data_IF_369899245301
#
_entry.id   IF_369899245301
#
_cell.length_a   1.000
_cell.length_b   1.000
_cell.length_c   1.000
_cell.angle_alpha   90.00
_cell.angle_beta   90.00
_cell.angle_gamma   90.00
#
_symmetry.space_group_name_H-M   'P 1'
#
loop_
_entity.id
_entity.type
_entity.pdbx_description
1 polymer ?
#
# COMPACT_ATOMS: atom_id res chain seq x y z
N UNK A 1 -46.17 3.19 19.71
CA UNK A 1 -45.63 3.13 20.42
C UNK A 1 -44.58 1.87 20.85
N UNK A 2 -44.25 1.35 19.69
CA UNK A 2 -43.22 0.10 20.09
C UNK A 2 -41.73 0.99 19.66
N UNK A 3 -41.92 2.35 18.75
CA UNK A 3 -40.60 2.38 18.16
C UNK A 3 -39.14 3.10 19.27
N UNK A 4 -39.87 3.18 20.45
CA UNK A 4 -39.00 3.84 21.48
C UNK A 4 -37.75 2.95 22.26
N UNK A 5 -38.67 1.47 22.68
CA UNK A 5 -37.64 0.60 23.13
C UNK A 5 -36.94 0.00 22.14
N UNK A 6 -37.60 -0.25 20.62
CA UNK A 6 -36.62 -0.71 19.72
C UNK A 6 -35.31 0.17 19.53
N UNK A 7 -35.31 1.35 19.09
CA UNK A 7 -34.15 2.22 19.17
C UNK A 7 -33.56 2.28 20.09
N UNK A 8 -33.71 2.31 21.53
CA UNK A 8 -32.78 1.79 23.16
C UNK A 8 -32.10 0.55 22.69
N UNK A 9 -32.48 -0.82 21.91
CA UNK A 9 -31.99 -2.00 21.78
C UNK A 9 -31.15 -1.86 20.39
N UNK A 10 -31.46 -0.97 19.59
CA UNK A 10 -30.52 -0.71 18.61
C UNK A 10 -29.27 0.18 18.52
N UNK A 11 -29.53 1.26 19.63
CA UNK A 11 -28.27 1.86 20.57
C UNK A 11 -27.22 1.04 21.64
N UNK A 12 -27.75 -0.24 21.97
CA UNK A 12 -27.58 -0.54 23.22
C UNK A 12 -26.56 -1.81 22.38
N UNK A 13 -26.56 -2.02 20.95
CA UNK A 13 -26.50 -3.21 19.86
C UNK A 13 -25.24 -2.04 19.17
N UNK A 14 -25.01 -0.80 19.47
CA UNK A 14 -24.24 -0.11 18.66
C UNK A 14 -24.46 -0.20 16.91
N UNK A 15 -25.63 -0.05 17.05
CA UNK A 15 -26.39 -0.15 15.17
C UNK A 15 -27.01 1.35 15.49
N UNK A 16 -25.97 2.50 15.22
CA UNK A 16 -26.50 3.67 15.66
C UNK A 16 -27.15 4.52 14.04
N UNK A 17 -26.17 3.98 12.80
CA UNK A 17 -26.58 4.65 11.80
C UNK A 17 -27.92 3.73 11.48
N UNK A 18 -28.20 2.56 11.55
CA UNK A 18 -29.49 1.54 11.51
C UNK A 18 -30.69 2.26 12.19
N UNK A 19 -30.16 2.74 13.22
CA UNK A 19 -31.49 4.08 14.13
C UNK A 19 -31.83 4.90 13.60
N UNK A 20 -30.99 5.88 13.32
CA UNK A 20 -30.60 7.18 12.47
C UNK A 20 -31.67 7.00 11.26
N UNK A 21 -31.17 5.74 10.64
CA UNK A 21 -31.99 5.69 9.25
C UNK A 21 -32.97 5.02 8.87
N UNK A 22 -33.88 4.28 10.84
CA UNK A 22 -35.05 3.51 10.42
C UNK A 22 -35.84 5.13 11.37
N UNK A 23 -35.65 5.93 12.17
CA UNK A 23 -35.98 7.04 12.82
C UNK A 23 -36.33 8.11 11.35
N UNK A 24 -35.51 8.51 9.95
CA UNK A 24 -35.99 8.84 9.14
C UNK A 24 -37.18 8.39 8.28
N UNK A 25 -36.72 6.88 8.00
CA UNK A 25 -37.64 6.75 7.30
C UNK A 25 -39.26 6.70 8.24
N UNK A 26 -39.25 7.02 9.27
CA UNK A 26 -40.57 7.22 9.57
C UNK A 26 -41.40 8.79 9.43
N UNK A 27 -40.52 9.80 9.15
CA UNK A 27 -40.92 10.75 8.63
C UNK A 27 -40.55 11.31 7.21
N UNK A 28 -40.65 10.02 6.35
CA UNK A 28 -40.39 10.02 4.95
C UNK A 28 -41.75 8.95 4.15
N UNK A 29 -42.83 10.21 3.58
CA UNK A 29 -43.89 9.65 3.29
C UNK A 29 -43.82 8.51 1.94
N UNK A 30 -42.52 8.39 0.93
CA UNK A 30 -42.63 7.95 0.29
C UNK A 30 -41.88 7.02 0.81
N UNK A 31 -41.67 6.34 2.23
CA UNK A 31 -40.96 5.03 2.65
C UNK A 31 -41.95 4.15 2.86
N UNK A 32 -43.55 4.84 2.75
CA UNK A 32 -44.80 3.73 3.47
C UNK A 32 -44.99 2.87 1.92
N UNK A 33 -44.42 3.43 0.72
CA UNK A 33 -44.85 2.71 -0.82
C UNK A 33 -44.14 1.56 -1.15
N UNK A 34 -42.20 1.75 -0.14
CA UNK A 34 -41.71 0.30 -0.37
C UNK A 34 -42.15 -0.63 0.44
N UNK A 35 -42.18 -2.14 0.10
CA UNK A 35 -42.29 -3.52 0.67
C UNK A 35 -41.10 -3.56 2.12
N UNK A 36 -41.53 -4.51 3.35
CA UNK A 36 -40.93 -4.42 4.55
C UNK A 36 -39.45 -4.68 3.89
N UNK A 37 -39.22 -5.42 3.34
CA UNK A 37 -37.79 -6.32 2.77
C UNK A 37 -37.10 -5.11 2.50
N UNK A 38 -37.14 -4.19 1.60
CA UNK A 38 -36.68 -3.46 0.98
C UNK A 38 -36.38 -1.69 1.94
N UNK A 39 -37.19 -1.50 2.94
CA UNK A 39 -37.06 -0.94 3.81
C UNK A 39 -36.02 -1.15 5.06
N UNK A 40 -36.16 -2.42 5.06
CA UNK A 40 -35.18 -2.96 5.60
C UNK A 40 -33.95 -3.17 5.53
N UNK A 41 -34.02 -3.85 4.28
CA UNK A 41 -32.55 -4.02 3.08
C UNK A 41 -31.71 -1.92 3.56
N UNK A 42 -32.65 -1.19 3.32
CA UNK A 42 -32.00 0.18 3.43
C UNK A 42 -30.88 0.39 4.82
N UNK A 43 -31.89 0.28 6.05
CA UNK A 43 -31.12 -0.30 7.31
C UNK A 43 -30.45 -0.77 7.36
N UNK A 44 -30.59 -2.16 7.20
CA UNK A 44 -28.57 -2.64 7.10
C UNK A 44 -27.83 -1.73 6.51
N UNK A 45 -27.85 -1.64 5.30
CA UNK A 45 -27.54 -1.06 4.46
C UNK A 45 -26.16 0.19 4.53
N UNK A 46 -27.42 1.35 5.77
CA UNK A 46 -26.77 2.32 6.03
C UNK A 46 -26.38 2.07 7.32
N UNK A 47 -26.00 1.17 8.25
CA UNK A 47 -25.28 0.27 8.88
C UNK A 47 -23.92 -0.40 9.05
N UNK A 48 -24.24 -1.23 7.61
CA UNK A 48 -22.89 -1.51 6.93
C UNK A 48 -22.15 -0.33 6.54
N UNK A 49 -22.85 0.77 5.38
CA UNK A 49 -22.07 1.43 4.81
C UNK A 49 -21.01 2.57 6.01
N UNK A 50 -21.58 3.05 7.39
CA UNK A 50 -21.02 3.60 8.16
C UNK A 50 -20.47 2.97 8.82
N UNK A 51 -19.96 1.49 9.17
CA UNK A 51 -19.26 0.89 9.44
C UNK A 51 -17.67 0.54 8.42
N UNK A 52 -18.06 0.85 7.10
CA UNK A 52 -16.84 0.75 6.06
C UNK A 52 -16.21 1.72 6.26
N UNK A 53 -16.92 2.90 6.26
CA UNK A 53 -16.82 4.40 6.19
C UNK A 53 -15.92 4.60 7.69
N UNK A 54 -16.26 4.27 8.49
CA UNK A 54 -15.77 4.47 10.02
C UNK A 54 -14.25 3.29 9.85
N UNK A 55 -14.26 2.44 9.54
CA UNK A 55 -13.09 1.21 9.08
C UNK A 55 -12.38 1.90 8.64
N UNK A 56 -12.11 2.29 7.38
CA UNK A 56 -11.24 3.01 6.37
C UNK A 56 -10.66 4.48 6.85
N UNK A 57 -11.68 5.57 7.61
CA UNK A 57 -11.15 6.76 8.16
C UNK A 57 -10.11 6.76 9.25
N UNK A 58 -10.37 5.12 9.72
CA UNK A 58 -9.45 4.62 10.84
C UNK A 58 -7.96 3.76 10.03
N UNK A 59 -8.32 2.95 8.79
CA UNK A 59 -7.45 3.01 8.27
C UNK A 59 -6.22 3.97 7.77
N UNK A 60 -7.30 4.95 7.01
CA UNK A 60 -6.11 5.62 6.64
C UNK A 60 -5.50 6.92 7.56
N UNK A 61 -6.15 6.87 8.88
CA UNK A 61 -5.73 7.45 10.01
C UNK A 61 -4.41 7.51 10.26
N UNK A 62 -4.16 5.80 10.45
CA UNK A 62 -3.37 4.45 10.98
C UNK A 62 -1.98 4.65 10.17
N UNK A 63 -2.65 5.05 8.68
CA UNK A 63 -1.58 5.03 7.33
C UNK A 63 -0.89 5.86 7.42
N UNK A 64 -1.00 7.08 8.15
CA UNK A 64 -0.09 8.43 8.60
C UNK A 64 0.52 9.05 6.74
N UNK A 65 -0.38 9.01 6.04
CA UNK A 65 0.14 8.97 4.25
C UNK A 65 0.42 10.52 3.95
N UNK A 66 1.46 10.53 3.79
CA UNK A 66 2.24 11.72 3.31
C UNK A 66 0.99 12.58 2.11
N UNK A 67 0.71 12.11 1.55
CA UNK A 67 -0.65 12.61 0.92
C UNK A 67 -2.17 12.18 1.08
N UNK A 68 -2.98 12.81 1.55
CA UNK A 68 -4.12 11.94 1.99
C UNK A 68 -4.97 12.31 1.26
N UNK A 69 -4.93 12.71 0.51
CA UNK A 69 -6.20 13.14 -0.62
C UNK A 69 -5.51 12.17 -1.43
N UNK A 70 -4.39 11.40 -2.10
CA UNK A 70 -3.88 10.80 -3.08
C UNK A 70 -5.32 9.23 -3.34
N UNK A 71 -5.29 9.60 -4.49
CA UNK A 71 -5.99 8.30 -4.96
C UNK A 71 -6.47 8.08 -6.46
N UNK A 72 -6.23 6.65 -6.63
CA UNK A 72 -6.05 6.07 -7.83
C UNK A 72 -6.89 6.88 -9.25
N UNK A 73 -8.52 7.44 -8.91
CA UNK A 73 -8.74 7.92 -9.60
C UNK A 73 -8.66 9.58 -10.20
N UNK A 74 -7.59 10.40 -9.08
CA UNK A 74 -7.05 11.41 -9.31
C UNK A 74 -5.70 11.14 -9.92
N UNK A 75 -5.05 10.38 -10.61
CA UNK A 75 -4.14 10.06 -11.48
C UNK A 75 -4.45 10.58 -12.71
N UNK A 76 -3.72 11.88 -13.15
CA UNK A 76 -3.50 12.12 -14.27
C UNK A 76 -2.61 11.98 -15.35
N UNK A 77 -3.17 10.95 -16.62
CA UNK A 77 -2.27 10.21 -17.25
C UNK A 77 -1.81 11.04 -18.68
N UNK A 78 -0.80 12.14 -18.51
CA UNK A 78 -0.73 12.55 -19.56
C UNK A 78 0.46 12.27 -20.81
N UNK A 79 0.51 12.34 -22.16
CA UNK A 79 0.96 11.33 -22.91
C UNK A 79 2.32 11.53 -22.65
N UNK A 80 3.00 12.61 -22.11
CA UNK A 80 4.53 12.70 -21.43
C UNK A 80 4.76 11.88 -20.57
N UNK A 81 4.02 11.45 -19.40
CA UNK A 81 4.22 10.78 -18.77
C UNK A 81 4.87 8.96 -18.48
N UNK A 82 4.12 8.37 -19.55
CA UNK A 82 4.64 6.70 -19.98
C UNK A 82 4.24 6.13 -18.68
N UNK A 83 2.86 6.23 -18.05
CA UNK A 83 2.56 5.68 -17.55
C UNK A 83 1.57 4.98 -17.73
N UNK A 84 1.94 3.51 -17.36
CA UNK A 84 1.38 2.24 -18.16
C UNK A 84 -0.06 2.16 -17.52
N UNK A 85 -1.10 2.54 -18.13
CA UNK A 85 -2.77 2.39 -17.31
C UNK A 85 -3.06 1.09 -17.23
N UNK A 86 -2.63 -0.33 -17.93
CA UNK A 86 -2.93 -1.35 -17.33
C UNK A 86 -1.93 -1.51 -16.46
N UNK A 87 -0.86 -1.17 -16.46
CA UNK A 87 -0.19 -1.64 -14.66
C UNK A 87 -0.83 -0.47 -13.55
N UNK A 88 -1.25 0.36 -13.94
CA UNK A 88 -2.01 0.96 -12.94
C UNK A 88 -3.64 0.23 -12.40
N UNK A 89 -4.36 -0.29 -13.78
CA UNK A 89 -5.29 -0.89 -13.67
C UNK A 89 -5.15 -2.40 -12.63
N UNK A 90 -3.96 -3.23 -12.84
CA UNK A 90 -3.47 -3.82 -12.35
C UNK A 90 -3.43 -3.69 -11.01
N UNK A 91 -2.61 -2.98 -10.79
CA UNK A 91 -2.76 -2.39 -9.11
C UNK A 91 -3.10 -1.91 -8.12
N UNK A 92 -4.19 -1.80 -9.43
CA UNK A 92 -5.84 -1.58 -8.29
C UNK A 92 -7.07 -2.37 -7.65
N UNK A 93 -5.67 -3.60 -8.55
CA UNK A 93 -6.98 -5.15 -7.59
C UNK A 93 -6.43 -5.17 -6.28
N UNK A 94 -5.84 -4.61 -6.03
CA UNK A 94 -4.65 -5.60 -4.90
C UNK A 94 -4.27 -6.94 -4.61
N UNK A 95 -4.75 -7.18 -6.23
CA UNK A 95 -3.74 -8.73 -6.08
C UNK A 95 -2.15 -9.13 -5.51
N UNK A 96 -1.00 -7.96 -5.69
CA UNK A 96 -0.43 -8.08 -5.78
C UNK A 96 0.14 -8.02 -3.75
N UNK A 97 -1.05 -7.19 -3.36
CA UNK A 97 -0.93 -7.74 -1.49
C UNK A 97 -1.12 -9.69 -1.55
N UNK A 98 -2.06 -9.95 -1.76
CA UNK A 98 -2.81 -11.44 -1.70
C UNK A 98 -1.58 -12.24 -2.05
N UNK A 99 -0.72 -11.85 -3.33
CA UNK A 99 0.10 -12.50 -3.80
C UNK A 99 2.02 -12.00 -2.91
N UNK A 100 1.90 -11.31 -1.49
CA UNK A 100 2.98 -10.58 -1.24
C UNK A 100 3.97 -10.39 -2.18
N UNK A 101 3.73 -9.73 -3.45
CA UNK A 101 4.50 -9.01 -3.88
C UNK A 101 4.90 -7.73 -3.76
N UNK A 102 6.08 -7.62 -3.80
CA UNK A 102 6.66 -5.33 -3.58
C UNK A 102 5.64 -4.53 -4.82
N UNK A 103 6.47 -3.56 -4.82
CA UNK A 103 6.01 -2.37 -5.81
C UNK A 103 7.26 -1.53 -5.61
N UNK A 104 7.72 -1.77 -6.86
CA UNK A 104 8.69 -0.12 -6.91
C UNK A 104 8.58 0.66 -8.08
N UNK A 105 8.66 1.84 -7.65
CA UNK A 105 8.42 3.12 -8.48
C UNK A 105 9.38 3.67 -8.64
N UNK A 106 10.02 4.09 -9.68
CA UNK A 106 11.13 4.33 -10.22
C UNK A 106 11.05 5.53 -10.89
N UNK A 107 12.25 6.68 -10.91
CA UNK A 107 11.83 8.06 -11.89
C UNK A 107 12.36 9.28 -11.28
N UNK A 108 12.69 9.92 -11.78
CA UNK A 108 13.10 11.79 -11.44
C UNK A 108 12.20 12.31 -10.52
N UNK A 109 12.70 13.28 -9.45
CA UNK A 109 11.79 14.08 -9.25
C UNK A 109 10.75 15.09 -9.98
N UNK A 110 9.70 14.74 -8.77
CA UNK A 110 8.62 15.46 -9.35
C UNK A 110 7.74 14.90 -10.29
N UNK A 111 7.48 13.58 -10.63
CA UNK A 111 6.77 12.80 -11.62
C UNK A 111 5.86 12.27 -11.02
N UNK A 112 5.65 12.24 -9.86
CA UNK A 112 4.26 11.74 -8.62
C UNK A 112 4.89 10.20 -8.30
N UNK A 113 5.79 10.18 -8.25
CA UNK A 113 6.51 8.65 -7.33
C UNK A 113 5.40 8.72 -6.20
N UNK A 114 5.59 9.27 -5.07
CA UNK A 114 5.30 9.75 -3.91
C UNK A 114 3.48 9.17 -4.00
N UNK A 115 3.04 10.12 -4.92
CA UNK A 115 1.25 10.44 -4.96
C UNK A 115 0.88 9.14 -5.06
N UNK A 116 1.47 8.46 -6.19
CA UNK A 116 1.40 6.86 -6.61
C UNK A 116 1.49 5.77 -5.30
N UNK A 117 2.67 5.68 -5.17
CA UNK A 117 2.49 4.88 -3.88
C UNK A 117 1.65 5.47 -2.23
N UNK A 118 1.23 6.71 -2.15
CA UNK A 118 0.33 7.25 -1.38
C UNK A 118 -1.32 6.42 -1.88
N UNK A 119 -1.51 6.50 -3.31
CA UNK A 119 -2.41 6.30 -3.81
C UNK A 119 -2.87 5.25 -4.08
N UNK A 120 -1.81 3.91 -3.88
CA UNK A 120 -2.22 2.53 -3.63
C UNK A 120 -2.58 2.19 -2.60
N UNK A 121 -1.70 2.55 -1.17
CA UNK A 121 -1.34 2.40 -0.15
C UNK A 121 -3.02 2.83 0.65
N UNK A 122 -3.78 4.19 -0.14
CA UNK A 122 -5.02 4.16 -0.04
C UNK A 122 -6.25 3.46 -0.70
N UNK A 123 -5.67 2.91 -1.91
CA UNK A 123 -6.52 1.41 -2.56
C UNK A 123 -6.57 0.36 -1.23
N UNK A 124 -5.47 0.47 -1.05
CA UNK A 124 -5.33 -1.19 -0.36
C UNK A 124 -5.80 -0.75 1.27
N UNK A 125 -6.05 0.35 1.80
CA UNK A 125 -6.86 0.79 3.13
C UNK A 125 -8.80 0.56 2.47
N UNK A 126 -8.82 0.80 1.26
CA UNK A 126 -10.05 0.96 0.55
C UNK A 126 -10.67 -0.79 0.76
N UNK A 127 -9.62 -1.68 0.34
CA UNK A 127 -9.83 -3.18 0.35
C UNK A 127 -9.95 -3.78 1.85
N UNK A 128 -9.23 -3.16 2.88
CA UNK A 128 -9.17 -3.28 3.67
C UNK A 128 -8.07 -3.59 4.58
N UNK A 129 -7.10 -3.87 3.81
CA UNK A 129 -5.92 -3.96 4.21
C UNK A 129 -5.13 -2.93 5.12
N UNK A 130 -3.99 -2.88 5.44
CA UNK A 130 -3.59 -2.17 6.64
C UNK A 130 -2.19 -1.72 6.14
N UNK A 131 -2.27 -0.45 5.92
CA UNK A 131 -1.20 -0.30 5.20
C UNK A 131 -0.71 1.15 5.97
N UNK A 132 0.79 1.39 5.72
CA UNK A 132 1.43 2.07 6.50
C UNK A 132 2.25 2.89 5.65
N UNK A 133 2.70 4.64 5.64
CA UNK A 133 3.94 5.45 5.35
C UNK A 133 4.85 5.86 6.29
N UNK A 134 6.01 5.91 5.80
CA UNK A 134 7.55 6.35 6.25
C UNK A 134 8.63 6.52 4.96
N UNK A 135 8.88 8.25 5.17
CA UNK A 135 10.08 8.26 4.15
C UNK A 135 11.15 7.86 4.67
N UNK A 136 12.18 7.14 4.02
CA UNK A 136 13.07 6.49 4.58
C UNK A 136 13.81 6.80 5.83
N UNK A 137 14.91 8.27 5.41
CA UNK A 137 15.00 9.32 6.47
C UNK A 137 14.71 9.30 7.93
N UNK A 138 13.23 9.82 7.60
CA UNK A 138 12.05 9.04 9.12
C UNK A 138 12.16 7.28 9.80
N UNK A 139 12.21 6.88 8.85
CA UNK A 139 12.48 5.51 9.29
C UNK A 139 13.90 5.04 10.15
N UNK A 140 14.36 5.12 9.42
CA UNK A 140 15.39 5.50 9.84
C UNK A 140 16.07 5.89 11.32
N UNK A 141 15.51 6.78 11.44
CA UNK A 141 15.38 7.84 12.84
C UNK A 141 14.90 7.14 13.89
N UNK A 142 13.56 7.18 13.56
CA UNK A 142 12.58 5.93 14.12
C UNK A 142 13.21 5.21 15.24
N UNK A 143 13.71 4.51 13.98
CA UNK A 143 14.36 3.01 14.60
C UNK A 143 15.73 3.39 14.97
N UNK A 144 16.63 3.90 15.36
CA UNK A 144 17.08 4.76 15.98
C UNK A 144 16.87 5.14 17.84
N UNK A 145 15.61 5.94 17.55
CA UNK A 145 15.28 6.57 18.78
C UNK A 145 14.51 5.15 19.63
N UNK A 146 14.11 4.10 18.88
CA UNK A 146 13.08 3.26 19.21
C UNK A 146 14.30 1.94 19.83
N UNK A 147 15.97 2.23 19.40
CA UNK A 147 17.08 1.64 20.04
C UNK A 147 17.43 2.22 21.15
N UNK A 148 17.52 3.71 21.77
CA UNK A 148 17.61 3.93 22.60
C UNK A 148 16.65 4.20 23.67
N UNK A 149 15.91 4.18 23.62
CA UNK A 149 14.53 4.08 24.68
C UNK A 149 13.69 2.68 24.60
N UNK A 150 14.32 1.37 24.16
CA UNK A 150 14.05 0.19 24.42
C UNK A 150 12.80 -0.36 23.96
N UNK A 151 12.26 0.49 22.85
CA UNK A 151 11.20 0.25 21.68
C UNK A 151 11.34 -0.54 20.61
N UNK A 152 12.34 -0.78 20.00
CA UNK A 152 12.83 -1.20 18.99
C UNK A 152 12.31 -2.58 18.17
N UNK A 153 12.05 -3.66 19.17
CA UNK A 153 11.47 -4.77 19.22
C UNK A 153 9.70 -4.55 18.85
N UNK A 154 9.26 -3.41 19.27
CA UNK A 154 7.69 -3.16 19.14
C UNK A 154 7.72 -2.24 17.94
N UNK A 155 8.43 -1.49 17.75
CA UNK A 155 8.33 -0.96 16.12
C UNK A 155 8.07 -1.82 15.13
N UNK A 156 9.48 -3.07 15.41
CA UNK A 156 9.39 -4.12 14.55
C UNK A 156 8.46 -4.71 13.87
N UNK A 157 7.79 -4.91 14.94
CA UNK A 157 6.52 -5.71 15.11
C UNK A 157 5.44 -5.41 14.72
N UNK A 158 4.85 -4.04 14.88
CA UNK A 158 4.26 -3.10 14.35
C UNK A 158 4.37 -2.89 13.07
N UNK A 159 5.59 -2.96 12.40
CA UNK A 159 5.79 -2.67 10.55
C UNK A 159 5.82 -4.10 10.06
N UNK A 160 6.01 -5.63 10.86
CA UNK A 160 5.87 -6.75 10.13
C UNK A 160 4.25 -6.57 10.33
N UNK A 161 3.06 -6.23 11.19
CA UNK A 161 2.07 -6.34 10.58
C UNK A 161 1.45 -5.37 10.29
N UNK A 162 1.97 -4.52 9.19
CA UNK A 162 1.44 -4.17 8.19
C UNK A 162 1.49 -4.47 6.58
N UNK A 163 0.33 -4.94 5.80
CA UNK A 163 0.02 -5.61 4.75
C UNK A 163 0.97 -4.59 3.97
N UNK A 164 0.75 -3.36 4.10
CA UNK A 164 1.27 -2.67 2.93
C UNK A 164 2.28 -1.86 3.94
N UNK A 165 3.68 -1.93 3.78
CA UNK A 165 4.31 -0.52 3.61
C UNK A 165 4.95 0.11 3.09
N UNK A 166 4.76 1.23 2.70
CA UNK A 166 5.37 2.75 2.16
C UNK A 166 6.65 2.98 2.45
N UNK A 167 7.68 3.29 2.09
CA UNK A 167 8.78 3.33 2.26
C UNK A 167 9.11 4.01 1.03
N UNK A 168 9.03 5.80 1.37
CA UNK A 168 9.26 6.99 0.27
C UNK A 168 10.88 7.32 0.17
N UNK A 169 11.13 7.55 -0.49
CA UNK A 169 12.14 8.51 -1.23
C UNK A 169 13.82 7.61 -0.70
N UNK A 170 13.27 6.80 -0.90
CA UNK A 170 14.70 5.52 -0.60
C UNK A 170 15.79 6.18 -1.53
N UNK A 171 16.62 5.89 -1.17
CA UNK A 171 18.15 6.35 -2.28
C UNK A 171 18.74 7.55 -2.03
N UNK A 172 18.05 8.73 -1.63
CA UNK A 172 17.77 9.79 -1.43
C UNK A 172 19.09 10.16 -0.82
N UNK A 173 19.33 9.76 0.30
CA UNK A 173 20.64 9.61 0.97
C UNK A 173 21.44 8.80 1.66
N UNK A 174 22.77 8.97 1.57
CA UNK A 174 23.50 7.91 1.99
C UNK A 174 23.42 7.33 3.41
N UNK A 175 22.70 5.33 3.15
CA UNK A 175 22.65 4.45 4.55
C UNK A 175 23.75 4.39 5.34
N UNK A 176 23.42 4.13 6.68
CA UNK A 176 24.56 3.83 7.69
C UNK A 176 24.58 2.15 7.81
N UNK A 177 25.56 1.84 8.88
CA UNK A 177 25.55 0.49 8.97
C UNK A 177 24.38 -0.43 9.59
N UNK A 178 24.02 0.53 10.88
CA UNK A 178 22.95 0.26 11.44
C UNK A 178 21.52 0.47 10.72
N UNK A 179 21.24 1.42 9.57
CA UNK A 179 20.58 1.31 9.05
C UNK A 179 20.33 0.84 8.31
N UNK A 180 21.13 -0.09 7.14
CA UNK A 180 21.23 -1.30 6.15
C UNK A 180 20.43 -2.15 7.41
N UNK A 181 21.18 -2.72 8.47
CA UNK A 181 20.61 -3.93 9.05
C UNK A 181 19.50 -3.49 9.49
N UNK A 182 18.58 -2.29 10.05
CA UNK A 182 17.62 -2.24 10.52
C UNK A 182 16.61 -2.83 9.30
N UNK A 183 17.17 -1.92 7.95
CA UNK A 183 16.70 -2.19 6.65
C UNK A 183 15.93 -3.93 6.29
N UNK A 184 16.83 -4.27 6.52
CA UNK A 184 17.20 -6.37 5.91
C UNK A 184 16.35 -6.92 7.44
N UNK A 185 16.31 -6.10 8.64
CA UNK A 185 15.52 -6.81 9.37
C UNK A 185 13.83 -6.79 9.33
N UNK A 186 13.83 -5.30 8.71
CA UNK A 186 12.46 -5.13 8.69
C UNK A 186 11.84 -5.95 7.41
N UNK A 187 12.56 -6.09 6.11
CA UNK A 187 12.23 -6.84 4.91
C UNK A 187 12.37 -8.24 5.09
N UNK A 188 13.34 -8.78 5.97
CA UNK A 188 13.36 -10.40 6.52
C UNK A 188 11.70 -10.61 7.26
N UNK A 189 11.49 -9.86 7.93
CA UNK A 189 10.29 -9.67 8.76
C UNK A 189 8.64 -9.87 7.63
N UNK A 190 8.80 -9.41 6.71
CA UNK A 190 7.74 -9.07 5.50
C UNK A 190 7.94 -10.05 4.39
N UNK A 191 9.57 -10.52 4.28
CA UNK A 191 9.13 -11.45 2.94
C UNK A 191 8.54 -12.43 2.31
N UNK A 192 8.11 -12.69 1.79
CA UNK A 192 6.92 -14.20 1.19
C UNK A 192 5.79 -14.04 2.11
N UNK A 193 5.39 -13.11 3.26
CA UNK A 193 3.89 -12.64 4.33
C UNK A 193 3.58 -11.17 3.93
N UNK A 194 3.94 -10.16 3.66
CA UNK A 194 3.58 -8.77 3.31
C UNK A 194 4.35 -8.37 1.52
N UNK A 195 3.73 -7.47 1.74
CA UNK A 195 3.82 -6.23 0.91
C UNK A 195 4.60 -4.98 1.03
N UNK A 196 5.22 -4.39 0.18
CA UNK A 196 6.15 -3.15 0.43
C UNK A 196 6.38 -2.09 -1.06
N UNK A 197 5.98 -1.19 -0.41
CA UNK A 197 5.86 -0.41 -1.74
C UNK A 197 7.54 0.54 -1.73
N UNK A 198 8.25 0.48 -2.46
CA UNK A 198 9.51 1.53 -2.53
C UNK A 198 9.45 2.77 -3.72
N UNK A 199 9.44 3.86 -3.33
CA UNK A 199 9.54 4.90 -4.26
C UNK A 199 11.43 5.23 -4.58
N UNK A 200 11.91 5.57 -5.63
CA UNK A 200 12.90 6.19 -5.25
C UNK A 200 13.48 6.30 -6.67
N UNK A 201 14.30 7.44 -6.46
CA UNK A 201 15.15 7.93 -7.68
C UNK A 201 16.31 7.60 -8.64
N UNK A 202 16.70 6.51 -7.63
CA UNK A 202 17.63 5.38 -7.66
C UNK A 202 17.66 4.06 -8.74
N UNK A 203 17.73 3.95 -10.33
CA UNK A 203 17.42 2.35 -10.08
C UNK A 203 18.08 1.35 -9.72
N UNK A 204 16.51 0.00 -9.91
CA UNK A 204 17.45 -0.82 -9.28
C UNK A 204 19.06 -1.39 -8.99
N UNK A 205 19.49 -1.28 -10.39
CA UNK A 205 20.59 -1.67 -10.64
C UNK A 205 21.66 -0.69 -9.87
N UNK A 206 21.71 0.54 -9.22
CA UNK A 206 22.50 1.00 -9.02
C UNK A 206 22.29 0.75 -6.67
N UNK A 207 21.47 0.17 -6.46
CA UNK A 207 20.87 -0.07 -5.03
C UNK A 207 22.33 -0.61 -4.59
N UNK A 208 22.83 -1.95 -5.19
CA UNK A 208 23.67 -2.81 -4.28
C UNK A 208 25.35 -1.64 -3.91
N UNK A 209 25.23 -0.48 -5.64
CA UNK A 209 26.56 0.33 -4.77
C UNK A 209 26.08 1.26 -3.98
N UNK A 210 25.07 1.94 -4.28
CA UNK A 210 24.19 2.63 -2.97
C UNK A 210 24.19 1.76 -1.26
N UNK A 211 24.19 0.68 -1.31
CA UNK A 211 23.96 -0.13 0.05
C UNK A 211 25.78 0.25 0.31
N UNK A 212 26.41 -0.17 -0.60
CA UNK A 212 27.72 -0.15 -0.39
C UNK A 212 28.64 -1.45 0.57
N UNK A 213 28.13 -2.57 1.13
CA UNK A 213 28.13 -3.38 1.51
C UNK A 213 27.35 -4.88 0.66
N UNK A 214 28.59 -5.52 0.17
CA UNK A 214 28.25 -6.63 -0.61
C UNK A 214 26.85 -7.70 -0.09
N UNK A 215 27.54 -7.91 0.98
CA UNK A 215 26.54 -9.19 1.83
C UNK A 215 25.42 -8.41 2.04
N UNK A 216 24.85 -7.42 2.62
CA UNK A 216 23.75 -6.38 2.68
C UNK A 216 23.11 -6.25 1.90
N UNK A 217 23.76 -5.77 0.74
CA UNK A 217 23.41 -5.30 -0.72
C UNK A 217 22.54 -6.23 -1.47
N UNK A 218 23.21 -7.67 -1.06
CA UNK A 218 22.61 -8.86 -1.83
C UNK A 218 21.43 -8.93 -1.34
N UNK A 219 21.60 -9.18 0.07
CA UNK A 219 20.48 -9.83 0.80
C UNK A 219 18.83 -8.99 0.41
N UNK A 220 19.22 -7.52 0.70
CA UNK A 220 18.25 -6.56 1.17
C UNK A 220 17.95 -6.45 -0.50
N UNK A 221 18.68 -6.11 -1.56
CA UNK A 221 18.11 -6.10 -3.21
C UNK A 221 17.39 -7.90 -3.59
N UNK A 222 17.61 -8.63 -2.57
CA UNK A 222 16.89 -10.24 -3.08
C UNK A 222 15.73 -10.11 -2.16
N UNK A 223 15.44 -9.58 -1.19
CA UNK A 223 14.06 -9.72 -0.93
C UNK A 223 13.41 -8.11 -1.45
N UNK A 224 13.67 -7.45 -2.11
CA UNK A 224 12.79 -6.53 -2.79
C UNK A 224 12.56 -6.49 -3.87
N UNK A 225 13.37 -7.06 -4.75
CA UNK A 225 13.13 -7.37 -6.25
C UNK A 225 12.88 -8.67 -6.63
N UNK A 226 13.15 -10.20 -6.15
CA UNK A 226 12.67 -10.85 -6.32
C UNK A 226 10.99 -11.44 -6.52
N UNK A 227 10.42 -10.62 -5.79
CA UNK A 227 8.75 -10.87 -6.27
C UNK A 227 7.98 -9.34 -6.36
N UNK A 228 8.96 -8.53 -7.24
CA UNK A 228 8.70 -7.25 -7.57
C UNK A 228 7.84 -6.51 -8.53
N UNK A 229 6.65 -5.86 -8.49
CA UNK A 229 6.21 -5.15 -9.89
C UNK A 229 7.17 -3.90 -9.85
N UNK A 230 7.94 -3.42 -10.82
CA UNK A 230 8.81 -2.27 -11.41
C UNK A 230 7.87 -1.55 -11.67
N UNK A 231 7.68 -0.75 -11.97
CA UNK A 231 6.99 0.65 -12.48
C UNK A 231 7.53 1.73 -12.60
N UNK A 232 8.29 2.08 -13.78
CA UNK A 232 8.59 3.55 -14.14
C UNK A 232 7.39 4.75 -14.25
N UNK A 233 7.66 5.41 -13.84
CA UNK A 233 7.01 6.81 -13.68
C UNK A 233 7.97 8.11 -14.98
N UNK A 234 7.99 7.84 -16.05
CA UNK A 234 8.39 8.75 -16.77
C UNK A 234 9.66 8.27 -17.80
N UNK A 235 9.90 7.29 -17.85
CA UNK A 235 11.33 6.45 -18.86
C UNK A 235 10.54 4.95 -19.57
N UNK A 236 11.04 4.78 -20.89
CA UNK A 236 10.86 3.66 -21.28
C UNK A 236 11.12 2.10 -20.91
N UNK A 237 10.22 1.36 -21.05
CA UNK A 237 10.31 0.50 -20.95
C UNK A 237 11.17 -0.57 -21.45
N UNK A 238 11.93 -0.12 -22.24
CA UNK A 238 12.97 -0.90 -23.13
C UNK A 238 14.47 -0.68 -22.09
N UNK A 239 14.55 -0.06 -21.33
CA UNK A 239 15.54 -0.03 -20.19
C UNK A 239 15.62 -0.71 -19.00
N UNK A 240 14.52 -1.34 -19.30
CA UNK A 240 14.01 -2.30 -18.19
C UNK A 240 14.81 -3.51 -18.25
N UNK A 241 14.48 -4.65 -19.44
CA UNK A 241 15.17 -5.58 -20.27
C UNK A 241 17.08 -5.45 -19.81
N UNK A 242 17.22 -4.55 -20.09
CA UNK A 242 19.02 -4.26 -20.03
C UNK A 242 19.49 -3.79 -18.68
N UNK A 243 18.38 -3.17 -17.47
CA UNK A 243 18.95 -3.13 -15.96
C UNK A 243 18.42 -4.59 -15.25
N UNK A 244 17.80 -5.59 -15.68
CA UNK A 244 17.27 -6.53 -15.09
C UNK A 244 18.63 -7.74 -15.96
N UNK A 245 19.19 -7.41 -17.04
CA UNK A 245 19.79 -8.35 -17.34
C UNK A 245 21.54 -8.08 -17.01
N UNK A 246 21.72 -6.57 -16.32
CA UNK A 246 23.20 -6.08 -15.91
C UNK A 246 22.97 -6.77 -14.40
N UNK A 247 22.28 -7.18 -13.81
CA UNK A 247 22.55 -7.91 -12.29
C UNK A 247 22.68 -8.92 -12.54
N UNK A 248 24.22 -9.06 -12.03
CA UNK A 248 25.15 -10.14 -12.25
C UNK A 248 24.63 -11.72 -12.67
N UNK A 249 25.00 -12.53 -13.19
CA UNK A 249 25.03 -13.67 -14.41
C UNK A 249 24.48 -14.92 -13.25
N UNK A 250 24.49 -14.86 -12.34
CA UNK A 250 24.83 -15.95 -11.23
C UNK A 250 23.03 -15.84 -10.72
N UNK A 251 22.27 -14.24 -10.65
CA UNK A 251 21.09 -14.38 -10.52
C UNK A 251 19.52 -15.00 -10.62
N UNK A 252 20.22 -15.64 -12.19
CA UNK A 252 19.59 -15.68 -13.31
C UNK A 252 18.46 -17.15 -12.80
N UNK A 253 18.50 -17.81 -12.22
CA UNK A 253 17.46 -18.62 -11.63
C UNK A 253 15.89 -18.20 -11.12
N UNK A 254 15.91 -16.89 -10.58
CA UNK A 254 15.01 -15.82 -10.85
C UNK A 254 13.94 -15.27 -11.87
N UNK A 255 14.55 -15.47 -13.15
CA UNK A 255 14.62 -14.30 -14.02
C UNK A 255 14.29 -14.97 -15.39
N UNK A 256 14.13 -16.57 -15.24
CA UNK A 256 13.15 -17.32 -15.96
C UNK A 256 11.63 -16.95 -15.47
N UNK A 257 11.39 -16.36 -14.31
CA UNK A 257 9.53 -16.31 -14.04
C UNK A 257 9.28 -14.61 -14.47
N UNK A 258 10.13 -14.02 -14.39
CA UNK A 258 10.19 -12.11 -15.24
C UNK A 258 9.75 -13.05 -16.16
N UNK A 259 11.00 -13.55 -17.16
CA UNK A 259 10.39 -13.39 -18.47
C UNK A 259 9.10 -14.03 -19.03
N UNK A 260 8.59 -15.20 -18.33
CA UNK A 260 7.41 -15.59 -18.13
C UNK A 260 6.37 -14.76 -18.38
N UNK A 261 6.35 -14.34 -17.25
CA UNK A 261 5.24 -12.90 -17.21
C UNK A 261 5.51 -11.78 -18.29
N UNK A 262 6.82 -11.10 -18.66
CA UNK A 262 6.45 -10.46 -19.46
C UNK A 262 5.81 -11.32 -20.90
N UNK A 263 6.22 -11.82 -21.50
CA UNK A 263 5.53 -12.94 -22.36
C UNK A 263 4.31 -12.67 -22.34
N UNK A 264 3.51 -13.04 -21.22
CA UNK A 264 2.01 -13.31 -20.99
C UNK A 264 1.32 -12.04 -21.06
N UNK A 265 1.88 -10.97 -20.56
CA UNK A 265 1.42 -9.92 -20.71
C UNK A 265 1.74 -9.21 -22.06
N UNK A 266 2.38 -9.23 -23.30
CA UNK A 266 2.64 -8.51 -24.96
C UNK A 266 2.27 -9.85 -25.42
N UNK A 267 1.73 -10.33 -25.67
CA UNK A 267 0.28 -11.69 -26.07
C UNK A 267 -0.72 -11.49 -26.07
#
# INVERSE_FOLDING_TARGET
MLTAPTLEKLHALKLTAMATAWTEQQHQADMTALAFDERFGLLVEAEWRARENKRLTRALQEAKLKLSQACLEAIDYPARRELDKAVIRQLATCRWIEEHHNVILVGATGVGKSFLACALAHQACRKGYRAGYRRASRLFHELALARADGTYVRLLAKLARLDVLVIDDWGLAPVQDPERRDLLEILEDRYGTRSTIITSQLPPAQWHDYLADATLADAICDRLLHNAHLTHAGLEVRDLQAAVLALAPDALMGVAHAERWVADALG
#
